data_IF_069252758512
#
_entry.id   IF_069252758512
#
_cell.length_a   1.000
_cell.length_b   1.000
_cell.length_c   1.000
_cell.angle_alpha   90.00
_cell.angle_beta   90.00
_cell.angle_gamma   90.00
#
_symmetry.space_group_name_H-M   'P 1'
#
loop_
_entity.id
_entity.type
_entity.pdbx_description
1 polymer ?
2 non-polymer ?
3 non-polymer ?
4 non-polymer ?
5 water ?
#
# COMPACT_ATOMS: atom_id res chain seq x y z
N UNK A 1 5.98 31.47 -13.93
CA UNK A 1 4.94 30.68 -14.62
C UNK A 1 5.49 29.42 -15.25
N UNK A 2 5.30 28.29 -14.57
CA UNK A 2 5.79 27.01 -15.07
C UNK A 2 4.92 26.59 -16.25
N UNK A 3 5.52 25.87 -17.19
CA UNK A 3 4.79 25.41 -18.36
C UNK A 3 4.96 23.91 -18.49
N UNK A 4 3.96 23.26 -19.09
CA UNK A 4 4.05 21.83 -19.29
C UNK A 4 4.31 21.65 -20.77
N UNK A 5 5.02 20.60 -21.15
CA UNK A 5 5.30 20.39 -22.56
C UNK A 5 3.99 20.23 -23.32
N UNK A 6 3.95 20.68 -24.59
CA UNK A 6 2.73 20.58 -25.40
C UNK A 6 2.20 19.17 -25.46
N UNK A 7 0.89 19.04 -25.24
CA UNK A 7 0.27 17.73 -25.25
C UNK A 7 0.11 17.21 -23.84
N UNK A 8 0.94 17.71 -22.94
CA UNK A 8 0.86 17.29 -21.54
C UNK A 8 1.30 15.86 -21.31
N UNK A 9 2.41 15.44 -21.92
CA UNK A 9 2.90 14.08 -21.76
C UNK A 9 3.43 13.81 -20.34
N UNK A 10 3.07 12.66 -19.77
CA UNK A 10 3.51 12.31 -18.43
C UNK A 10 3.80 10.82 -18.34
N UNK A 11 4.63 10.43 -17.38
CA UNK A 11 4.91 9.02 -17.20
C UNK A 11 3.69 8.48 -16.48
N UNK A 12 3.18 7.34 -16.94
CA UNK A 12 2.00 6.77 -16.31
C UNK A 12 2.36 5.80 -15.20
N UNK A 13 3.66 5.71 -14.91
CA UNK A 13 4.15 4.83 -13.87
C UNK A 13 5.01 5.63 -12.89
N UNK A 14 5.23 5.08 -11.69
CA UNK A 14 6.04 5.76 -10.69
C UNK A 14 7.44 5.17 -10.61
N UNK A 15 7.57 3.89 -10.92
CA UNK A 15 8.88 3.24 -10.90
C UNK A 15 9.55 3.45 -12.25
N UNK A 16 10.45 4.43 -12.29
CA UNK A 16 11.15 4.78 -13.50
C UNK A 16 12.63 4.44 -13.41
N UNK A 17 13.17 3.89 -14.48
CA UNK A 17 14.57 3.54 -14.51
C UNK A 17 15.36 4.43 -15.46
N UNK A 18 16.62 4.65 -15.11
CA UNK A 18 17.50 5.46 -15.97
C UNK A 18 18.82 4.72 -16.08
N UNK A 19 19.54 5.01 -17.15
CA UNK A 19 20.81 4.38 -17.40
C UNK A 19 21.75 5.39 -18.04
N UNK A 20 22.99 5.40 -17.59
CA UNK A 20 23.98 6.31 -18.14
C UNK A 20 24.64 5.56 -19.29
N UNK A 21 24.32 6.01 -20.50
CA UNK A 21 24.84 5.41 -21.72
C UNK A 21 26.35 5.47 -21.84
N UNK A 22 26.93 6.60 -21.46
CA UNK A 22 28.37 6.77 -21.53
C UNK A 22 28.76 7.90 -20.60
N UNK A 23 30.07 8.03 -20.33
CA UNK A 23 30.57 9.07 -19.43
C UNK A 23 31.45 10.10 -20.11
N UNK A 24 31.27 11.35 -19.73
CA UNK A 24 32.08 12.42 -20.26
C UNK A 24 33.47 12.27 -19.62
N UNK A 25 34.53 12.49 -20.41
CA UNK A 25 35.88 12.37 -19.85
C UNK A 25 36.26 13.56 -18.97
N UNK A 26 35.45 14.60 -18.98
CA UNK A 26 35.74 15.80 -18.18
C UNK A 26 35.65 15.58 -16.69
N UNK A 27 34.76 14.69 -16.29
CA UNK A 27 34.57 14.40 -14.89
C UNK A 27 34.93 12.97 -14.56
N UNK A 28 35.07 12.71 -13.27
CA UNK A 28 35.40 11.40 -12.78
C UNK A 28 34.10 10.58 -12.82
N UNK A 29 34.20 9.33 -13.27
CA UNK A 29 33.03 8.47 -13.38
C UNK A 29 32.05 8.53 -12.21
N UNK A 30 32.55 8.49 -10.98
CA UNK A 30 31.65 8.53 -9.82
C UNK A 30 31.02 9.88 -9.57
N UNK A 31 31.69 10.96 -9.96
CA UNK A 31 31.13 12.29 -9.76
C UNK A 31 29.93 12.43 -10.69
N UNK A 32 30.02 11.79 -11.86
CA UNK A 32 28.94 11.82 -12.83
C UNK A 32 27.73 11.10 -12.24
N UNK A 33 27.97 9.91 -11.69
CA UNK A 33 26.90 9.14 -11.08
C UNK A 33 26.24 9.95 -9.97
N UNK A 34 27.06 10.60 -9.16
CA UNK A 34 26.58 11.41 -8.06
C UNK A 34 25.68 12.53 -8.58
N UNK A 35 26.21 13.31 -9.51
CA UNK A 35 25.46 14.40 -10.12
C UNK A 35 24.07 13.98 -10.57
N UNK A 36 24.00 12.97 -11.43
CA UNK A 36 22.73 12.49 -11.94
C UNK A 36 21.81 11.93 -10.86
N UNK A 37 22.37 11.14 -9.94
CA UNK A 37 21.59 10.54 -8.86
C UNK A 37 20.91 11.64 -8.06
N UNK A 38 21.69 12.65 -7.69
CA UNK A 38 21.20 13.78 -6.91
C UNK A 38 20.19 14.61 -7.70
N UNK A 39 20.38 14.68 -9.01
CA UNK A 39 19.48 15.44 -9.87
C UNK A 39 18.10 14.78 -9.88
N UNK A 40 18.09 13.44 -9.97
CA UNK A 40 16.82 12.72 -9.98
C UNK A 40 16.15 12.87 -8.63
N UNK A 41 16.94 12.77 -7.57
CA UNK A 41 16.41 12.89 -6.22
C UNK A 41 15.66 14.21 -6.02
N UNK A 42 16.16 15.27 -6.63
CA UNK A 42 15.51 16.58 -6.53
C UNK A 42 14.05 16.48 -6.91
N UNK A 43 13.75 15.60 -7.87
CA UNK A 43 12.37 15.44 -8.32
C UNK A 43 11.60 14.37 -7.55
N UNK A 44 12.31 13.37 -7.01
CA UNK A 44 11.69 12.29 -6.23
C UNK A 44 11.12 12.85 -4.95
N UNK A 45 11.89 13.78 -4.35
CA UNK A 45 11.52 14.41 -3.10
C UNK A 45 10.17 15.13 -3.09
N UNK A 46 9.70 15.57 -4.25
CA UNK A 46 8.44 16.29 -4.30
C UNK A 46 7.33 15.61 -5.10
N UNK A 47 7.52 14.32 -5.41
CA UNK A 47 6.51 13.60 -6.17
C UNK A 47 6.49 12.12 -5.79
N UNK A 48 5.51 11.37 -6.30
CA UNK A 48 5.43 9.94 -5.98
C UNK A 48 6.34 9.13 -6.90
N UNK A 49 7.18 9.82 -7.66
CA UNK A 49 8.12 9.16 -8.58
C UNK A 49 9.37 8.63 -7.90
N UNK A 50 9.82 7.47 -8.36
CA UNK A 50 11.00 6.82 -7.81
C UNK A 50 11.89 6.45 -8.98
N UNK A 51 13.13 6.91 -8.93
CA UNK A 51 14.06 6.65 -10.02
C UNK A 51 15.12 5.65 -9.60
N UNK A 52 15.36 4.68 -10.45
CA UNK A 52 16.34 3.64 -10.17
C UNK A 52 17.35 3.46 -11.32
N UNK A 53 18.63 3.53 -10.98
CA UNK A 53 19.69 3.38 -11.96
C UNK A 53 19.93 1.91 -12.32
N UNK A 54 20.09 1.62 -13.60
CA UNK A 54 20.36 0.27 -14.05
C UNK A 54 21.56 0.34 -14.98
N UNK A 55 22.32 -0.75 -15.07
CA UNK A 55 23.52 -0.77 -15.89
C UNK A 55 23.36 -1.60 -17.16
N UNK A 56 22.33 -2.44 -17.20
CA UNK A 56 22.05 -3.28 -18.36
C UNK A 56 20.56 -3.29 -18.60
N UNK A 57 20.17 -3.51 -19.85
CA UNK A 57 18.74 -3.53 -20.17
C UNK A 57 18.30 -2.19 -20.69
N UNK A 58 17.02 -2.08 -21.00
CA UNK A 58 16.48 -0.83 -21.52
C UNK A 58 15.88 0.00 -20.39
N UNK A 59 16.43 1.18 -20.18
CA UNK A 59 15.94 2.08 -19.15
C UNK A 59 14.90 3.03 -19.74
N UNK A 60 14.06 3.61 -18.88
CA UNK A 60 13.03 4.53 -19.36
C UNK A 60 13.71 5.82 -19.83
N UNK A 61 14.73 6.21 -19.08
CA UNK A 61 15.48 7.43 -19.35
C UNK A 61 16.94 7.12 -19.61
N UNK A 62 17.42 7.46 -20.80
CA UNK A 62 18.82 7.23 -21.12
C UNK A 62 19.56 8.55 -21.04
N UNK A 63 20.68 8.54 -20.34
CA UNK A 63 21.54 9.72 -20.18
C UNK A 63 22.74 9.55 -21.09
N UNK A 64 22.97 10.51 -21.97
CA UNK A 64 24.09 10.41 -22.89
C UNK A 64 24.81 11.73 -23.16
N UNK A 65 26.11 11.62 -23.38
CA UNK A 65 26.97 12.76 -23.69
C UNK A 65 27.33 12.63 -25.16
N UNK A 66 26.90 13.60 -25.96
CA UNK A 66 27.16 13.58 -27.39
C UNK A 66 27.64 14.91 -27.98
N UNK A 67 28.31 14.80 -29.12
CA UNK A 67 28.90 15.93 -29.83
C UNK A 67 28.21 16.07 -31.20
N UNK A 68 27.96 17.32 -31.61
CA UNK A 68 27.33 17.57 -32.89
C UNK A 68 26.15 16.68 -33.22
N UNK A 69 26.10 16.19 -34.46
CA UNK A 69 25.02 15.30 -34.91
C UNK A 69 25.19 13.95 -34.23
N UNK A 70 24.19 13.53 -33.46
CA UNK A 70 24.28 12.27 -32.75
C UNK A 70 23.07 11.34 -32.87
N UNK A 71 22.45 11.34 -34.04
CA UNK A 71 21.35 10.41 -34.27
C UNK A 71 19.93 10.68 -33.81
N UNK A 72 19.56 11.94 -33.61
CA UNK A 72 18.20 12.25 -33.19
C UNK A 72 17.62 13.49 -33.89
N UNK A 73 18.31 13.96 -34.92
CA UNK A 73 17.90 15.13 -35.69
C UNK A 73 17.93 16.43 -34.89
N UNK A 74 18.60 16.39 -33.75
CA UNK A 74 18.77 17.55 -32.89
C UNK A 74 20.28 17.69 -32.64
N UNK A 75 21.01 18.20 -33.64
CA UNK A 75 22.45 18.32 -33.52
C UNK A 75 22.94 19.39 -32.53
N UNK A 76 24.02 19.07 -31.82
CA UNK A 76 24.61 20.01 -30.89
C UNK A 76 25.47 21.00 -31.68
N UNK A 77 25.80 22.13 -31.07
CA UNK A 77 26.54 23.19 -31.75
C UNK A 77 27.98 23.49 -31.35
N UNK A 78 28.67 22.53 -30.74
CA UNK A 78 30.03 22.79 -30.32
C UNK A 78 29.97 23.55 -29.01
N UNK A 79 31.13 23.88 -28.44
CA UNK A 79 31.17 24.59 -27.16
C UNK A 79 30.38 25.90 -27.21
N UNK A 80 29.55 26.09 -26.20
CA UNK A 80 28.71 27.28 -26.13
C UNK A 80 27.32 26.97 -26.64
N UNK A 81 26.48 27.99 -26.71
CA UNK A 81 25.12 27.79 -27.18
C UNK A 81 24.35 26.71 -26.44
N UNK A 82 23.87 25.72 -27.17
CA UNK A 82 23.12 24.63 -26.56
C UNK A 82 23.98 23.81 -25.61
N UNK A 83 23.49 23.60 -24.39
CA UNK A 83 24.21 22.84 -23.38
C UNK A 83 23.73 21.39 -23.37
N UNK A 84 22.42 21.22 -23.41
CA UNK A 84 21.82 19.90 -23.37
C UNK A 84 20.36 20.01 -23.77
N UNK A 85 19.75 18.87 -24.02
CA UNK A 85 18.34 18.82 -24.38
C UNK A 85 17.82 17.44 -23.98
N UNK A 86 16.52 17.36 -23.71
CA UNK A 86 15.92 16.10 -23.30
C UNK A 86 14.57 16.00 -23.96
N UNK A 87 13.93 14.83 -23.85
CA UNK A 87 12.63 14.64 -24.47
C UNK A 87 11.56 14.27 -23.46
N UNK A 88 10.33 14.69 -23.75
CA UNK A 88 9.22 14.42 -22.86
C UNK A 88 8.93 12.94 -22.66
N UNK A 89 8.17 12.59 -21.61
CA UNK A 89 7.84 11.19 -21.31
C UNK A 89 7.30 10.47 -22.54
N UNK A 90 7.69 9.21 -22.68
CA UNK A 90 7.25 8.41 -23.80
C UNK A 90 8.27 7.31 -23.98
N UNK A 91 7.95 6.28 -24.76
CA UNK A 91 8.90 5.20 -24.96
C UNK A 91 9.87 5.57 -26.07
N UNK A 92 10.96 4.82 -26.21
CA UNK A 92 11.95 5.14 -27.22
C UNK A 92 12.84 6.26 -26.72
N UNK A 93 13.03 7.30 -27.53
CA UNK A 93 13.87 8.41 -27.11
C UNK A 93 13.22 9.18 -25.96
N UNK A 94 11.91 9.00 -25.81
CA UNK A 94 11.19 9.68 -24.76
C UNK A 94 11.84 9.60 -23.38
N UNK A 95 11.99 10.75 -22.73
CA UNK A 95 12.59 10.79 -21.41
C UNK A 95 14.11 10.87 -21.41
N UNK A 96 14.73 10.66 -22.58
CA UNK A 96 16.19 10.70 -22.68
C UNK A 96 16.76 12.11 -22.53
N UNK A 97 17.95 12.19 -21.94
CA UNK A 97 18.62 13.46 -21.73
C UNK A 97 20.02 13.45 -22.35
N UNK A 98 20.26 14.38 -23.26
CA UNK A 98 21.54 14.47 -23.94
C UNK A 98 22.30 15.71 -23.50
N UNK A 99 23.60 15.55 -23.29
CA UNK A 99 24.44 16.65 -22.87
C UNK A 99 25.53 16.84 -23.91
N UNK A 100 25.66 18.07 -24.39
CA UNK A 100 26.67 18.39 -25.39
C UNK A 100 28.07 18.13 -24.81
N UNK A 101 28.77 17.18 -25.40
CA UNK A 101 30.12 16.82 -24.96
C UNK A 101 31.15 17.90 -25.32
N UNK A 102 30.76 18.88 -26.12
CA UNK A 102 31.68 19.95 -26.46
C UNK A 102 31.71 21.00 -25.35
N UNK A 103 30.86 20.84 -24.35
CA UNK A 103 30.86 21.75 -23.20
C UNK A 103 31.82 21.08 -22.23
N UNK A 104 32.33 21.84 -21.26
CA UNK A 104 33.23 21.23 -20.28
C UNK A 104 32.43 20.97 -19.00
N UNK A 105 32.11 19.71 -18.74
CA UNK A 105 31.32 19.36 -17.58
C UNK A 105 32.14 19.31 -16.30
N UNK A 106 31.64 19.98 -15.27
CA UNK A 106 32.32 20.06 -13.99
C UNK A 106 31.40 19.74 -12.82
N UNK A 107 32.03 19.42 -11.69
CA UNK A 107 31.30 19.11 -10.46
C UNK A 107 30.90 20.42 -9.79
N UNK A 108 31.57 21.51 -10.17
CA UNK A 108 31.25 22.81 -9.62
C UNK A 108 31.04 23.86 -10.71
N UNK A 109 31.83 24.93 -10.74
CA UNK A 109 31.63 25.96 -11.76
C UNK A 109 32.77 26.21 -12.74
N UNK A 110 33.73 25.30 -12.79
CA UNK A 110 34.85 25.48 -13.71
C UNK A 110 34.38 25.56 -15.16
N UNK A 111 33.18 25.04 -15.42
CA UNK A 111 32.63 25.06 -16.77
C UNK A 111 31.13 24.97 -16.66
N UNK A 112 30.53 23.97 -17.29
CA UNK A 112 29.07 23.83 -17.19
C UNK A 112 28.77 22.75 -16.15
N UNK A 113 28.04 23.14 -15.12
CA UNK A 113 27.69 22.23 -14.03
C UNK A 113 26.71 21.14 -14.45
N UNK A 114 27.17 19.89 -14.39
CA UNK A 114 26.35 18.74 -14.77
C UNK A 114 25.06 18.65 -13.96
N UNK A 115 25.19 18.57 -12.64
CA UNK A 115 24.04 18.50 -11.74
C UNK A 115 22.92 19.49 -12.10
N UNK A 116 23.24 20.78 -12.03
CA UNK A 116 22.25 21.81 -12.34
C UNK A 116 21.60 21.61 -13.72
N UNK A 117 22.44 21.40 -14.73
CA UNK A 117 21.92 21.19 -16.07
C UNK A 117 20.98 19.98 -16.04
N UNK A 118 21.44 18.92 -15.38
CA UNK A 118 20.68 17.68 -15.28
C UNK A 118 19.32 17.85 -14.60
N UNK A 119 19.26 18.67 -13.56
CA UNK A 119 18.00 18.91 -12.87
C UNK A 119 17.02 19.50 -13.88
N UNK A 120 17.48 20.51 -14.60
CA UNK A 120 16.66 21.17 -15.61
C UNK A 120 16.25 20.18 -16.71
N UNK A 121 17.19 19.36 -17.16
CA UNK A 121 16.91 18.37 -18.20
C UNK A 121 15.90 17.32 -17.76
N UNK A 122 16.10 16.76 -16.56
CA UNK A 122 15.20 15.76 -16.05
C UNK A 122 13.79 16.35 -15.91
N UNK A 123 13.73 17.66 -15.76
CA UNK A 123 12.44 18.33 -15.65
C UNK A 123 11.70 18.11 -16.96
N UNK A 124 12.44 18.13 -18.06
CA UNK A 124 11.85 17.89 -19.38
C UNK A 124 11.48 16.42 -19.50
N UNK A 125 12.39 15.55 -19.07
CA UNK A 125 12.16 14.11 -19.12
C UNK A 125 10.83 13.76 -18.45
N UNK A 126 10.46 14.53 -17.43
CA UNK A 126 9.23 14.27 -16.70
C UNK A 126 7.98 14.98 -17.24
N UNK A 127 8.15 15.86 -18.23
CA UNK A 127 6.99 16.52 -18.79
C UNK A 127 6.86 18.02 -18.57
N UNK A 128 7.87 18.63 -17.95
CA UNK A 128 7.85 20.07 -17.71
C UNK A 128 8.46 20.84 -18.85
N UNK A 129 7.85 21.98 -19.16
CA UNK A 129 8.36 22.84 -20.22
C UNK A 129 9.16 23.96 -19.57
N UNK A 130 9.33 25.06 -20.29
CA UNK A 130 10.08 26.18 -19.74
C UNK A 130 9.20 27.13 -18.95
N UNK A 131 9.73 27.57 -17.81
CA UNK A 131 9.03 28.47 -16.92
C UNK A 131 9.37 29.92 -17.24
N UNK A 132 8.41 30.81 -16.98
CA UNK A 132 8.62 32.23 -17.20
C UNK A 132 9.18 32.83 -15.90
N UNK A 133 9.07 32.06 -14.82
CA UNK A 133 9.57 32.46 -13.50
C UNK A 133 11.09 32.36 -13.55
N UNK A 134 11.79 33.51 -13.50
CA UNK A 134 13.26 33.54 -13.55
C UNK A 134 14.00 32.81 -12.43
N UNK A 135 13.34 32.50 -11.33
CA UNK A 135 14.01 31.82 -10.24
C UNK A 135 13.74 30.32 -10.23
N UNK A 136 12.98 29.85 -11.22
CA UNK A 136 12.67 28.43 -11.35
C UNK A 136 13.81 27.73 -12.08
N UNK A 137 14.09 26.48 -11.72
CA UNK A 137 15.17 25.74 -12.37
C UNK A 137 14.81 25.50 -13.84
N UNK A 138 13.51 25.48 -14.14
CA UNK A 138 13.05 25.28 -15.50
C UNK A 138 13.08 26.55 -16.34
N UNK A 139 13.67 27.61 -15.80
CA UNK A 139 13.81 28.86 -16.53
C UNK A 139 14.85 28.56 -17.61
N UNK A 140 14.60 28.97 -18.86
CA UNK A 140 15.52 28.72 -19.98
C UNK A 140 16.97 29.20 -19.86
N UNK A 141 17.30 29.91 -18.78
CA UNK A 141 18.67 30.42 -18.66
C UNK A 141 19.55 29.67 -17.66
N UNK A 142 20.73 29.29 -18.12
CA UNK A 142 21.68 28.58 -17.27
C UNK A 142 22.37 29.62 -16.39
N UNK A 143 22.49 29.30 -15.11
CA UNK A 143 23.13 30.20 -14.16
C UNK A 143 23.62 29.40 -12.96
N UNK A 144 24.93 29.33 -12.77
CA UNK A 144 25.46 28.58 -11.64
C UNK A 144 25.05 29.19 -10.32
N UNK A 145 24.63 28.34 -9.40
CA UNK A 145 24.23 28.77 -8.07
C UNK A 145 24.86 27.75 -7.12
N UNK A 146 24.93 28.06 -5.83
CA UNK A 146 25.52 27.11 -4.91
C UNK A 146 24.82 25.76 -4.99
N UNK A 147 25.59 24.73 -5.26
CA UNK A 147 25.06 23.38 -5.38
C UNK A 147 24.71 22.73 -4.04
N UNK A 148 25.59 22.93 -3.06
CA UNK A 148 25.39 22.32 -1.75
C UNK A 148 24.12 22.79 -1.07
N UNK A 149 23.56 23.91 -1.52
CA UNK A 149 22.36 24.44 -0.91
C UNK A 149 21.19 24.58 -1.88
N UNK A 150 21.38 24.08 -3.10
CA UNK A 150 20.34 24.15 -4.13
C UNK A 150 18.99 23.66 -3.64
N UNK A 151 17.92 24.26 -4.18
CA UNK A 151 16.57 23.87 -3.84
C UNK A 151 15.61 24.26 -4.95
N UNK A 152 14.65 23.38 -5.24
CA UNK A 152 13.64 23.65 -6.26
C UNK A 152 12.81 24.86 -5.83
N UNK A 153 12.48 25.72 -6.79
CA UNK A 153 11.67 26.90 -6.49
C UNK A 153 10.22 26.44 -6.32
N UNK A 154 9.42 27.29 -5.69
CA UNK A 154 8.01 26.98 -5.47
C UNK A 154 7.33 26.69 -6.80
N UNK A 155 7.72 27.43 -7.83
CA UNK A 155 7.17 27.27 -9.17
C UNK A 155 7.42 25.87 -9.75
N UNK A 156 8.65 25.37 -9.58
CA UNK A 156 8.98 24.05 -10.07
C UNK A 156 8.14 22.98 -9.36
N UNK A 157 8.15 23.02 -8.03
CA UNK A 157 7.40 22.06 -7.25
C UNK A 157 5.92 22.12 -7.62
N UNK A 158 5.39 23.34 -7.68
CA UNK A 158 3.99 23.53 -8.03
C UNK A 158 3.71 22.97 -9.42
N UNK A 159 4.66 23.16 -10.33
CA UNK A 159 4.48 22.66 -11.68
C UNK A 159 4.60 21.15 -11.81
N UNK A 160 5.61 20.57 -11.17
CA UNK A 160 5.82 19.13 -11.25
C UNK A 160 4.69 18.34 -10.60
N UNK A 161 4.15 18.88 -9.51
CA UNK A 161 3.06 18.21 -8.80
C UNK A 161 1.72 18.39 -9.51
N UNK A 162 1.65 19.35 -10.43
CA UNK A 162 0.41 19.55 -11.17
C UNK A 162 0.32 18.42 -12.20
N UNK A 163 1.40 17.65 -12.31
CA UNK A 163 1.46 16.52 -13.24
C UNK A 163 1.43 15.16 -12.53
N UNK A 164 2.04 15.10 -11.35
CA UNK A 164 2.11 13.86 -10.58
C UNK A 164 1.62 14.05 -9.14
N UNK A 165 1.44 15.30 -8.73
CA UNK A 165 1.00 15.59 -7.37
C UNK A 165 1.93 15.03 -6.31
N UNK A 166 1.36 14.75 -5.14
CA UNK A 166 2.04 14.18 -3.99
C UNK A 166 1.36 14.59 -2.68
N UNK B 1 -19.21 0.95 9.07
CA UNK B 1 -19.95 0.33 7.95
C UNK B 1 -19.90 -1.18 8.02
N UNK B 2 -20.98 -1.80 8.49
CA UNK B 2 -21.04 -3.24 8.58
C UNK B 2 -21.15 -3.83 7.19
N UNK B 3 -20.63 -5.04 7.01
CA UNK B 3 -20.69 -5.71 5.73
C UNK B 3 -21.28 -7.09 5.94
N UNK B 4 -21.95 -7.60 4.92
CA UNK B 4 -22.53 -8.92 4.98
C UNK B 4 -21.62 -9.77 4.11
N UNK B 5 -21.51 -11.05 4.42
CA UNK B 5 -20.66 -11.92 3.62
C UNK B 5 -21.16 -11.98 2.18
N UNK B 6 -20.24 -12.16 1.21
CA UNK B 6 -20.65 -12.21 -0.20
C UNK B 6 -21.70 -13.27 -0.45
N UNK B 7 -22.77 -12.86 -1.13
CA UNK B 7 -23.86 -13.77 -1.43
C UNK B 7 -25.01 -13.56 -0.46
N UNK B 8 -24.71 -12.97 0.69
CA UNK B 8 -25.75 -12.73 1.68
C UNK B 8 -26.31 -13.98 2.33
N UNK B 9 -25.45 -14.98 2.65
CA UNK B 9 -25.91 -16.22 3.27
C UNK B 9 -26.49 -16.01 4.68
N UNK B 10 -27.63 -16.63 4.95
CA UNK B 10 -28.26 -16.50 6.27
C UNK B 10 -28.90 -17.82 6.70
N UNK B 11 -29.06 -18.02 8.00
CA UNK B 11 -29.70 -19.24 8.48
C UNK B 11 -31.17 -19.03 8.22
N UNK B 12 -31.82 -20.05 7.67
CA UNK B 12 -33.24 -19.95 7.38
C UNK B 12 -34.13 -20.47 8.48
N UNK B 13 -33.54 -20.69 9.64
CA UNK B 13 -34.27 -21.17 10.81
C UNK B 13 -33.85 -20.31 11.99
N UNK B 14 -34.62 -20.34 13.07
CA UNK B 14 -34.27 -19.57 14.26
C UNK B 14 -33.66 -20.43 15.35
N UNK B 15 -34.03 -21.71 15.39
CA UNK B 15 -33.48 -22.62 16.38
C UNK B 15 -32.19 -23.19 15.81
N UNK B 16 -31.07 -22.69 16.32
CA UNK B 16 -29.75 -23.11 15.86
C UNK B 16 -29.00 -23.83 16.97
N UNK B 17 -28.35 -24.93 16.62
CA UNK B 17 -27.60 -25.69 17.60
C UNK B 17 -26.10 -25.59 17.38
N UNK B 18 -25.35 -25.64 18.47
CA UNK B 18 -23.90 -25.59 18.39
C UNK B 18 -23.34 -26.66 19.30
N UNK B 19 -22.12 -27.06 19.00
CA UNK B 19 -21.45 -28.10 19.75
C UNK B 19 -19.96 -27.85 19.80
N UNK B 20 -19.40 -27.97 20.98
CA UNK B 20 -17.98 -27.76 21.17
C UNK B 20 -17.29 -29.07 20.88
N UNK B 21 -16.61 -29.13 19.74
CA UNK B 21 -15.91 -30.31 19.28
C UNK B 21 -14.82 -30.78 20.26
N UNK B 22 -14.04 -29.85 20.79
CA UNK B 22 -12.99 -30.18 21.73
C UNK B 22 -12.65 -28.93 22.53
N UNK B 23 -11.91 -29.10 23.62
CA UNK B 23 -11.55 -27.97 24.47
C UNK B 23 -10.06 -27.67 24.47
N UNK B 24 -9.75 -26.37 24.53
CA UNK B 24 -8.37 -25.94 24.58
C UNK B 24 -7.86 -26.24 25.98
N UNK B 25 -6.61 -26.68 26.11
CA UNK B 25 -6.09 -26.98 27.44
C UNK B 25 -5.69 -25.73 28.23
N UNK B 26 -5.74 -24.56 27.58
CA UNK B 26 -5.36 -23.32 28.22
C UNK B 26 -6.37 -22.84 29.25
N UNK B 27 -7.65 -23.14 29.01
CA UNK B 27 -8.70 -22.73 29.92
C UNK B 27 -9.39 -23.91 30.54
N UNK B 28 -10.13 -23.64 31.60
CA UNK B 28 -10.88 -24.67 32.29
C UNK B 28 -12.09 -24.98 31.41
N UNK B 29 -12.39 -26.26 31.26
CA UNK B 29 -13.51 -26.71 30.44
C UNK B 29 -14.77 -25.84 30.59
N UNK B 30 -15.12 -25.52 31.83
CA UNK B 30 -16.33 -24.74 32.10
C UNK B 30 -16.24 -23.27 31.70
N UNK B 31 -15.06 -22.68 31.83
CA UNK B 31 -14.88 -21.29 31.43
C UNK B 31 -15.12 -21.21 29.93
N UNK B 32 -14.70 -22.25 29.23
CA UNK B 32 -14.86 -22.31 27.78
C UNK B 32 -16.35 -22.32 27.45
N UNK B 33 -17.10 -23.16 28.16
CA UNK B 33 -18.54 -23.24 27.95
C UNK B 33 -19.19 -21.89 28.21
N UNK B 34 -18.75 -21.24 29.29
CA UNK B 34 -19.25 -19.93 29.68
C UNK B 34 -18.99 -18.90 28.57
N UNK B 35 -17.72 -18.82 28.15
CA UNK B 35 -17.31 -17.89 27.10
C UNK B 35 -18.20 -18.01 25.84
N UNK B 36 -18.28 -19.21 25.28
CA UNK B 36 -19.07 -19.45 24.07
C UNK B 36 -20.57 -19.17 24.30
N UNK B 37 -21.10 -19.68 25.42
CA UNK B 37 -22.51 -19.48 25.74
C UNK B 37 -22.83 -17.99 25.71
N UNK B 38 -22.02 -17.21 26.42
CA UNK B 38 -22.19 -15.77 26.49
C UNK B 38 -22.00 -15.11 25.13
N UNK B 39 -21.09 -15.65 24.34
CA UNK B 39 -20.82 -15.10 23.00
C UNK B 39 -22.06 -15.23 22.13
N UNK B 40 -22.70 -16.41 22.15
CA UNK B 40 -23.91 -16.63 21.37
C UNK B 40 -25.02 -15.73 21.90
N UNK B 41 -25.05 -15.57 23.22
CA UNK B 41 -26.05 -14.74 23.89
C UNK B 41 -26.07 -13.35 23.28
N UNK B 42 -24.87 -12.79 23.11
CA UNK B 42 -24.70 -11.45 22.54
C UNK B 42 -25.51 -11.27 21.27
N UNK B 43 -25.60 -12.32 20.46
CA UNK B 43 -26.35 -12.23 19.21
C UNK B 43 -27.84 -12.57 19.35
N UNK B 44 -28.17 -13.44 20.31
CA UNK B 44 -29.57 -13.82 20.53
C UNK B 44 -30.35 -12.61 21.02
N UNK B 45 -29.72 -11.85 21.91
CA UNK B 45 -30.33 -10.66 22.50
C UNK B 45 -30.87 -9.63 21.52
N UNK B 46 -30.29 -9.58 20.32
CA UNK B 46 -30.72 -8.59 19.33
C UNK B 46 -31.37 -9.18 18.08
N UNK B 47 -31.69 -10.47 18.10
CA UNK B 47 -32.32 -11.10 16.94
C UNK B 47 -33.31 -12.16 17.38
N UNK B 48 -34.09 -12.69 16.44
CA UNK B 48 -35.07 -13.74 16.78
C UNK B 48 -34.41 -15.11 16.88
N UNK B 49 -33.08 -15.13 16.79
CA UNK B 49 -32.32 -16.38 16.85
C UNK B 49 -32.17 -16.91 18.28
N UNK B 50 -32.17 -18.23 18.41
CA UNK B 50 -32.03 -18.89 19.71
C UNK B 50 -30.98 -19.98 19.50
N UNK B 51 -29.93 -19.96 20.32
CA UNK B 51 -28.85 -20.93 20.21
C UNK B 51 -28.88 -21.93 21.34
N UNK B 52 -28.74 -23.20 20.99
CA UNK B 52 -28.77 -24.29 21.96
C UNK B 52 -27.56 -25.19 21.82
N UNK B 53 -26.89 -25.44 22.94
CA UNK B 53 -25.72 -26.30 22.97
C UNK B 53 -26.09 -27.78 23.06
N UNK B 54 -25.45 -28.61 22.24
CA UNK B 54 -25.70 -30.04 22.27
C UNK B 54 -24.37 -30.75 22.43
N UNK B 55 -24.38 -31.94 23.02
CA UNK B 55 -23.17 -32.69 23.26
C UNK B 55 -23.01 -33.90 22.35
N UNK B 56 -24.10 -34.29 21.68
CA UNK B 56 -24.08 -35.41 20.75
C UNK B 56 -24.96 -35.07 19.56
N UNK B 57 -24.63 -35.65 18.41
CA UNK B 57 -25.41 -35.38 17.21
C UNK B 57 -24.69 -34.35 16.35
N UNK B 58 -25.31 -33.96 15.26
CA UNK B 58 -24.72 -32.98 14.36
C UNK B 58 -25.31 -31.61 14.65
N UNK B 59 -24.47 -30.69 15.10
CA UNK B 59 -24.93 -29.35 15.40
C UNK B 59 -24.81 -28.46 14.15
N UNK B 60 -25.54 -27.36 14.12
CA UNK B 60 -25.48 -26.45 12.98
C UNK B 60 -24.11 -25.78 12.98
N UNK B 61 -23.66 -25.43 14.17
CA UNK B 61 -22.38 -24.75 14.34
C UNK B 61 -21.45 -25.61 15.20
N UNK B 62 -20.27 -25.90 14.66
CA UNK B 62 -19.29 -26.67 15.41
C UNK B 62 -18.16 -25.76 15.85
N UNK B 63 -17.83 -25.80 17.14
CA UNK B 63 -16.75 -24.99 17.69
C UNK B 63 -15.53 -25.89 17.88
N UNK B 64 -14.40 -25.49 17.30
CA UNK B 64 -13.19 -26.30 17.42
C UNK B 64 -11.90 -25.51 17.58
N UNK B 65 -10.97 -26.12 18.31
CA UNK B 65 -9.65 -25.55 18.56
C UNK B 65 -8.68 -26.40 17.76
N UNK B 66 -8.01 -25.81 16.79
CA UNK B 66 -7.07 -26.53 15.95
C UNK B 66 -5.75 -25.81 15.72
N UNK B 67 -4.74 -26.60 15.36
CA UNK B 67 -3.39 -26.09 15.14
C UNK B 67 -3.01 -26.33 13.69
N UNK B 68 -2.31 -25.37 13.09
CA UNK B 68 -1.87 -25.50 11.71
C UNK B 68 -2.92 -26.01 10.75
N UNK B 69 -2.52 -26.95 9.89
CA UNK B 69 -3.44 -27.55 8.91
C UNK B 69 -4.40 -28.46 9.64
N UNK B 70 -5.70 -28.16 9.55
CA UNK B 70 -6.70 -28.97 10.25
C UNK B 70 -7.90 -29.45 9.40
N UNK B 71 -7.64 -29.81 8.15
CA UNK B 71 -8.68 -30.33 7.29
C UNK B 71 -9.71 -29.47 6.59
N UNK B 72 -9.45 -28.18 6.44
CA UNK B 72 -10.42 -27.31 5.76
C UNK B 72 -9.78 -26.37 4.73
N UNK B 73 -8.50 -26.60 4.42
CA UNK B 73 -7.74 -25.79 3.46
C UNK B 73 -7.53 -24.35 3.93
N UNK B 74 -7.72 -24.14 5.23
CA UNK B 74 -7.52 -22.84 5.85
C UNK B 74 -6.60 -23.06 7.05
N UNK B 75 -5.33 -23.32 6.77
CA UNK B 75 -4.35 -23.61 7.83
C UNK B 75 -4.03 -22.44 8.73
N UNK B 76 -3.86 -22.74 10.02
CA UNK B 76 -3.50 -21.73 11.01
C UNK B 76 -1.98 -21.49 10.93
N UNK B 77 -1.53 -20.36 11.47
CA UNK B 77 -0.13 -19.97 11.36
C UNK B 77 0.73 -19.98 12.60
N UNK B 78 0.36 -20.75 13.62
CA UNK B 78 1.16 -20.74 14.83
C UNK B 78 0.78 -19.53 15.69
N UNK B 79 1.44 -19.36 16.83
CA UNK B 79 1.12 -18.24 17.70
C UNK B 79 1.31 -16.92 16.97
N UNK B 80 0.30 -16.06 17.06
CA UNK B 80 0.36 -14.78 16.39
C UNK B 80 -0.48 -14.82 15.13
N UNK B 81 -0.47 -13.71 14.39
CA UNK B 81 -1.23 -13.65 13.15
C UNK B 81 -2.68 -14.03 13.31
N UNK B 82 -3.11 -15.02 12.53
CA UNK B 82 -4.50 -15.49 12.57
C UNK B 82 -4.88 -16.05 13.94
N UNK B 83 -5.97 -15.53 14.51
CA UNK B 83 -6.45 -15.98 15.80
C UNK B 83 -7.53 -17.05 15.66
N UNK B 84 -8.44 -16.82 14.73
CA UNK B 84 -9.54 -17.75 14.48
C UNK B 84 -10.20 -17.38 13.16
N UNK B 85 -11.09 -18.26 12.69
CA UNK B 85 -11.83 -18.03 11.46
C UNK B 85 -13.09 -18.86 11.54
N UNK B 86 -14.15 -18.40 10.88
CA UNK B 86 -15.42 -19.11 10.89
C UNK B 86 -16.02 -19.07 9.50
N UNK B 87 -17.08 -19.84 9.30
CA UNK B 87 -17.72 -19.88 7.99
C UNK B 87 -19.18 -19.45 8.01
N UNK B 88 -19.58 -18.81 6.91
CA UNK B 88 -20.94 -18.32 6.76
C UNK B 88 -22.00 -19.41 6.87
N UNK B 89 -23.25 -19.02 7.15
CA UNK B 89 -24.35 -19.98 7.27
C UNK B 89 -24.37 -20.98 6.11
N UNK B 90 -24.69 -22.22 6.43
CA UNK B 90 -24.75 -23.26 5.42
C UNK B 90 -24.57 -24.59 6.13
N UNK B 91 -24.86 -25.69 5.46
CA UNK B 91 -24.70 -26.99 6.09
C UNK B 91 -23.24 -27.42 5.92
N UNK B 92 -22.85 -28.49 6.61
CA UNK B 92 -21.47 -28.94 6.53
C UNK B 92 -20.61 -28.03 7.37
N UNK B 93 -19.47 -27.58 6.83
CA UNK B 93 -18.59 -26.69 7.58
C UNK B 93 -19.25 -25.34 7.84
N UNK B 94 -20.32 -25.06 7.10
CA UNK B 94 -21.02 -23.80 7.26
C UNK B 94 -21.36 -23.47 8.71
N UNK B 95 -21.05 -22.25 9.13
CA UNK B 95 -21.34 -21.84 10.50
C UNK B 95 -20.31 -22.25 11.54
N UNK B 96 -19.39 -23.14 11.18
CA UNK B 96 -18.38 -23.61 12.13
C UNK B 96 -17.35 -22.53 12.45
N UNK B 97 -16.88 -22.52 13.70
CA UNK B 97 -15.90 -21.54 14.16
C UNK B 97 -14.64 -22.24 14.68
N UNK B 98 -13.49 -21.88 14.09
CA UNK B 98 -12.21 -22.48 14.45
C UNK B 98 -11.27 -21.51 15.15
N UNK B 99 -10.71 -21.94 16.29
CA UNK B 99 -9.79 -21.10 17.03
C UNK B 99 -8.40 -21.71 16.99
N UNK B 100 -7.42 -20.90 16.62
CA UNK B 100 -6.03 -21.36 16.54
C UNK B 100 -5.55 -21.80 17.92
N UNK B 101 -5.27 -23.08 18.08
CA UNK B 101 -4.81 -23.60 19.36
C UNK B 101 -3.40 -23.15 19.70
N UNK B 102 -2.70 -22.53 18.74
CA UNK B 102 -1.35 -22.06 19.02
C UNK B 102 -1.39 -20.72 19.75
N UNK B 103 -2.60 -20.15 19.85
CA UNK B 103 -2.75 -18.90 20.60
C UNK B 103 -3.01 -19.35 22.05
N UNK B 104 -2.80 -18.46 23.00
CA UNK B 104 -3.06 -18.83 24.39
C UNK B 104 -4.41 -18.25 24.78
N UNK B 105 -5.41 -19.12 24.91
CA UNK B 105 -6.75 -18.66 25.24
C UNK B 105 -6.95 -18.41 26.73
N UNK B 106 -7.52 -17.25 27.05
CA UNK B 106 -7.74 -16.86 28.44
C UNK B 106 -9.12 -16.24 28.69
N UNK B 107 -9.35 -15.87 29.94
CA UNK B 107 -10.60 -15.28 30.37
C UNK B 107 -10.36 -13.82 30.71
N UNK B 108 -9.15 -13.35 30.41
CA UNK B 108 -8.76 -11.96 30.68
C UNK B 108 -7.96 -11.38 29.53
N UNK B 109 -7.26 -10.28 29.81
CA UNK B 109 -6.45 -9.59 28.81
C UNK B 109 -5.15 -10.31 28.45
N UNK B 110 -4.74 -11.26 29.29
CA UNK B 110 -3.54 -12.01 28.99
C UNK B 110 -3.81 -12.87 27.78
N UNK B 111 -2.77 -13.17 27.00
CA UNK B 111 -2.98 -14.00 25.81
C UNK B 111 -4.10 -13.49 24.92
N UNK B 112 -4.90 -14.41 24.40
CA UNK B 112 -6.02 -14.02 23.54
C UNK B 112 -7.32 -14.35 24.25
N UNK B 113 -8.17 -13.34 24.41
CA UNK B 113 -9.44 -13.52 25.10
C UNK B 113 -10.46 -14.30 24.27
N UNK B 114 -10.83 -15.48 24.75
CA UNK B 114 -11.77 -16.34 24.04
C UNK B 114 -13.15 -15.72 23.81
N UNK B 115 -13.72 -15.10 24.84
CA UNK B 115 -15.04 -14.50 24.72
C UNK B 115 -15.14 -13.50 23.58
N UNK B 116 -14.23 -12.53 23.58
CA UNK B 116 -14.20 -11.51 22.53
C UNK B 116 -14.12 -12.10 21.13
N UNK B 117 -13.11 -12.93 20.92
CA UNK B 117 -12.87 -13.58 19.64
C UNK B 117 -14.11 -14.31 19.17
N UNK B 118 -14.70 -15.09 20.06
CA UNK B 118 -15.90 -15.87 19.76
C UNK B 118 -17.07 -15.00 19.28
N UNK B 119 -17.27 -13.85 19.92
CA UNK B 119 -18.37 -12.98 19.51
C UNK B 119 -18.15 -12.61 18.05
N UNK B 120 -16.94 -12.15 17.75
CA UNK B 120 -16.56 -11.78 16.38
C UNK B 120 -16.77 -12.95 15.43
N UNK B 121 -16.28 -14.13 15.80
CA UNK B 121 -16.42 -15.32 14.98
C UNK B 121 -17.87 -15.71 14.72
N UNK B 122 -18.68 -15.74 15.78
CA UNK B 122 -20.07 -16.11 15.62
C UNK B 122 -20.79 -15.11 14.72
N UNK B 123 -20.21 -13.91 14.61
CA UNK B 123 -20.78 -12.91 13.74
C UNK B 123 -20.67 -13.42 12.30
N UNK B 124 -19.57 -14.12 12.01
CA UNK B 124 -19.35 -14.70 10.69
C UNK B 124 -20.29 -15.89 10.52
N UNK B 125 -20.36 -16.73 11.55
CA UNK B 125 -21.22 -17.90 11.51
C UNK B 125 -22.65 -17.52 11.14
N UNK B 126 -23.05 -16.31 11.52
CA UNK B 126 -24.39 -15.85 11.23
C UNK B 126 -24.56 -15.11 9.90
N UNK B 127 -23.45 -14.79 9.23
CA UNK B 127 -23.56 -14.11 7.96
C UNK B 127 -22.97 -12.71 7.86
N UNK B 128 -22.34 -12.24 8.93
CA UNK B 128 -21.73 -10.91 8.91
C UNK B 128 -20.29 -10.93 8.43
N UNK B 129 -19.94 -9.93 7.63
CA UNK B 129 -18.59 -9.79 7.14
C UNK B 129 -17.86 -8.82 8.04
N UNK B 130 -16.80 -8.20 7.53
CA UNK B 130 -16.05 -7.26 8.34
C UNK B 130 -16.59 -5.85 8.21
N UNK B 131 -16.64 -5.14 9.35
CA UNK B 131 -17.13 -3.78 9.37
C UNK B 131 -15.99 -2.78 9.22
N UNK B 132 -16.30 -1.63 8.65
CA UNK B 132 -15.30 -0.58 8.48
C UNK B 132 -15.35 0.29 9.73
N UNK B 133 -16.43 0.14 10.50
CA UNK B 133 -16.62 0.89 11.75
C UNK B 133 -15.67 0.31 12.79
N UNK B 134 -14.62 1.08 13.16
CA UNK B 134 -13.64 0.64 14.16
C UNK B 134 -14.15 0.29 15.55
N UNK B 135 -15.36 0.72 15.88
CA UNK B 135 -15.87 0.39 17.22
C UNK B 135 -16.85 -0.79 17.21
N UNK B 136 -17.01 -1.42 16.04
CA UNK B 136 -17.90 -2.57 15.92
C UNK B 136 -17.08 -3.81 16.25
N UNK B 137 -17.73 -4.83 16.82
CA UNK B 137 -17.01 -6.05 17.17
C UNK B 137 -16.54 -6.76 15.89
N UNK B 138 -17.27 -6.54 14.80
CA UNK B 138 -16.92 -7.15 13.53
C UNK B 138 -15.75 -6.47 12.83
N UNK B 139 -15.18 -5.46 13.48
CA UNK B 139 -14.03 -4.76 12.91
C UNK B 139 -12.91 -5.81 12.85
N UNK B 140 -12.14 -5.86 11.75
CA UNK B 140 -11.05 -6.83 11.61
C UNK B 140 -9.93 -6.78 12.62
N UNK B 141 -9.97 -5.86 13.58
CA UNK B 141 -8.87 -5.78 14.53
C UNK B 141 -9.20 -6.23 15.94
N UNK B 142 -8.30 -7.04 16.51
CA UNK B 142 -8.50 -7.51 17.86
C UNK B 142 -8.20 -6.36 18.80
N UNK B 143 -9.12 -6.10 19.74
CA UNK B 143 -8.96 -5.04 20.71
C UNK B 143 -9.65 -5.49 22.00
N UNK B 144 -8.86 -5.82 23.02
CA UNK B 144 -9.44 -6.31 24.27
C UNK B 144 -10.33 -5.31 25.01
N UNK B 145 -11.40 -5.85 25.60
CA UNK B 145 -12.34 -5.10 26.42
C UNK B 145 -12.84 -6.13 27.42
N UNK B 146 -13.00 -5.72 28.67
CA UNK B 146 -13.47 -6.63 29.70
C UNK B 146 -14.91 -7.05 29.42
N UNK B 147 -15.17 -8.34 29.57
CA UNK B 147 -16.49 -8.91 29.34
C UNK B 147 -17.63 -8.15 30.02
N UNK B 148 -17.42 -7.72 31.26
CA UNK B 148 -18.44 -6.98 31.98
C UNK B 148 -18.84 -5.72 31.23
N UNK B 149 -17.86 -5.04 30.65
CA UNK B 149 -18.10 -3.80 29.92
C UNK B 149 -18.49 -3.94 28.46
N UNK B 150 -18.06 -5.03 27.82
CA UNK B 150 -18.40 -5.24 26.41
C UNK B 150 -19.88 -5.14 26.11
N UNK B 151 -20.18 -4.81 24.87
CA UNK B 151 -21.54 -4.70 24.35
C UNK B 151 -21.49 -4.31 22.89
N UNK B 152 -22.36 -4.95 22.09
CA UNK B 152 -22.43 -4.72 20.66
C UNK B 152 -22.59 -3.26 20.29
N UNK B 153 -21.89 -2.85 19.26
CA UNK B 153 -21.96 -1.48 18.77
C UNK B 153 -23.23 -1.34 17.96
N UNK B 154 -23.67 -0.11 17.77
CA UNK B 154 -24.89 0.16 17.00
C UNK B 154 -24.76 -0.43 15.60
N UNK B 155 -23.54 -0.41 15.08
CA UNK B 155 -23.26 -0.94 13.75
C UNK B 155 -23.52 -2.45 13.68
N UNK B 156 -22.99 -3.20 14.65
CA UNK B 156 -23.20 -4.64 14.69
C UNK B 156 -24.68 -4.97 14.74
N UNK B 157 -25.38 -4.39 15.72
CA UNK B 157 -26.82 -4.63 15.87
C UNK B 157 -27.55 -4.32 14.58
N UNK B 158 -27.29 -3.14 14.04
CA UNK B 158 -27.92 -2.70 12.80
C UNK B 158 -27.61 -3.70 11.68
N UNK B 159 -26.38 -4.20 11.66
CA UNK B 159 -25.98 -5.15 10.63
C UNK B 159 -26.59 -6.53 10.77
N UNK B 160 -26.61 -7.06 11.99
CA UNK B 160 -27.17 -8.39 12.25
C UNK B 160 -28.67 -8.41 12.03
N UNK B 161 -29.36 -7.32 12.37
CA UNK B 161 -30.80 -7.24 12.20
C UNK B 161 -31.19 -6.99 10.74
N UNK B 162 -30.24 -6.55 9.92
CA UNK B 162 -30.54 -6.32 8.52
C UNK B 162 -30.61 -7.69 7.85
N UNK B 163 -30.26 -8.73 8.60
CA UNK B 163 -30.28 -10.10 8.11
C UNK B 163 -31.37 -10.94 8.76
N UNK B 164 -31.64 -10.67 10.03
CA UNK B 164 -32.65 -11.42 10.78
C UNK B 164 -33.68 -10.50 11.44
N UNK B 165 -33.38 -9.21 11.49
CA UNK B 165 -34.27 -8.24 12.10
C UNK B 165 -34.53 -8.54 13.55
N UNK B 166 -35.71 -8.15 14.02
CA UNK B 166 -36.20 -8.35 15.40
C UNK B 166 -37.14 -7.22 15.81
X LIG C 1 15.25 23.32 -21.32
X LIG D 1 20.24 14.52 -28.75
X LIG E 1 26.97 23.54 -27.33
X LIG F 1 13.68 6.69 -23.21
X LIG G 1 33.35 17.71 -22.81
X LIG H 1 18.83 25.73 -23.56
X LIG H 1 17.88 26.83 -23.18
X LIG H 1 18.28 24.53 -24.30
X LIG H 1 20.36 25.68 -22.85
X LIG H 1 17.86 28.08 -24.06
X LIG H 1 18.30 29.34 -23.60
X LIG H 1 18.25 30.44 -24.47
X LIG H 1 17.76 30.25 -25.77
X LIG H 1 17.33 29.07 -26.24
X LIG H 1 17.38 28.02 -25.39
X LIG H 1 20.20 25.16 -21.20
X LIG H 1 19.93 26.12 -20.16
X LIG H 1 19.80 25.74 -18.83
X LIG H 1 19.94 24.40 -18.43
X LIG H 1 20.20 23.43 -19.43
X LIG H 1 20.32 23.78 -20.76
X LIG H 1 19.82 24.06 -17.10
X LIG H 1 19.71 25.04 -16.07
X LIG H 1 21.13 24.69 -23.57
X LIG H 1 20.92 27.00 -22.84
X LIG H 1 17.30 23.82 -23.30
X LIG H 1 17.75 22.57 -22.81
X LIG H 1 17.62 24.59 -25.71
X LIG H 1 17.03 23.27 -26.23
X LIG H 1 18.62 25.13 -26.76
X LIG H 1 16.21 24.26 -22.90
X LIG H 1 17.01 21.89 -21.97
X LIG I 1 -13.24 -11.92 11.06
X LIG J 1 -10.38 -24.07 10.11
X LIG K 1 -1.97 -17.85 14.87
X LIG L 1 -21.76 -26.45 10.37
X LIG M 1 -3.31 -22.91 23.16
X LIG N 1 -8.44 -11.91 11.64
X LIG N 1 -8.70 -10.52 11.16
X LIG N 1 -9.01 -13.09 10.87
X LIG N 1 -7.83 -12.14 13.20
X LIG N 1 -7.57 -9.84 10.38
X LIG N 1 -6.87 -8.73 10.89
X LIG N 1 -5.85 -8.17 10.11
X LIG N 1 -5.56 -8.73 8.85
X LIG N 1 -6.21 -9.77 8.35
X LIG N 1 -7.18 -10.30 9.10
X LIG N 1 -9.10 -11.83 14.35
X LIG N 1 -9.34 -10.51 14.85
X LIG N 1 -10.33 -10.24 15.77
X LIG N 1 -11.17 -11.27 16.27
X LIG N 1 -10.96 -12.59 15.81
X LIG N 1 -9.97 -12.87 14.89
X LIG N 1 -12.16 -10.99 17.19
X LIG N 1 -12.30 -9.70 17.78
X LIG N 1 -7.39 -13.51 13.31
X LIG N 1 -6.80 -11.16 13.45
X LIG N 1 -10.57 -12.97 10.97
X LIG N 1 -11.20 -13.98 11.70
X LIG N 1 -8.62 -13.44 9.39
X LIG N 1 -9.43 -14.56 8.72
X LIG N 1 -7.11 -13.76 9.26
X LIG N 1 -11.26 -12.09 10.46
X LIG N 1 -12.50 -13.99 11.85
#
# INVERSE_FOLDING_TARGET
GFREMPGGPVWRKHYITYRINNYTPDMNREDVDYAIRKAFQVWSNVTPLKFSKINTGMADILVVFARGAHGDFHAFDGKGGILAHAFGPGSGIGGDAHFDEDEFWTTHSGGTNLFLTAVHEIGHSLGLGHSSDPKAVMFPTYKYVDINTFRLSADDIRGIQSLYGD
GFREMPGGPVWRKHYITYRINNYTPDMNREDVDYAIRKAFQVWSNVTPLKFSKINTGMADILVVFARGAHGDFHAFDGKGGILAHAFGPGSGIGGDAHFDEDEFWTTHSGGTNLFLTAVHEIGHSLGLGHSSDPKAVMFPTYKYVDINTFRLSADDIRGIQSLYGD
ZN ZN
ZN ZN
CA CA
CA CA
CA CA
CGS N1 CC CA S4 C5 CD CE CZ N11 CY C17 CE2 CD2 C20 CD1 CE1 O27 COM O32 O33 C34 N35 CB CG2 CG1 O47 O48
ZN ZN
ZN ZN
CA CA
CA CA
CA CA
CGS N1 CC CA S4 C5 CD CE CZ N11 CY C17 CE2 CD2 C20 CD1 CE1 O27 COM O32 O33 C34 N35 CB CG2 CG1 O47 O48
#
